data_IF_289253951800
#
_entry.id   IF_289253951800
#
_cell.length_a   1.000
_cell.length_b   1.000
_cell.length_c   1.000
_cell.angle_alpha   90.00
_cell.angle_beta   90.00
_cell.angle_gamma   90.00
#
_symmetry.space_group_name_H-M   'P 1'
#
loop_
_entity.id
_entity.type
_entity.pdbx_description
1 polymer ?
#
# COMPACT_ATOMS: atom_id res chain seq x y z
N UNK A 1 34.92 3.47 57.42
CA UNK A 1 34.50 2.86 58.00
C UNK A 1 33.28 2.18 57.22
N UNK A 2 33.73 1.80 55.56
CA UNK A 2 33.02 1.18 54.82
C UNK A 2 33.05 0.11 53.71
N UNK A 3 32.78 -1.40 54.24
CA UNK A 3 33.31 -2.49 53.69
C UNK A 3 32.49 -2.86 52.76
N UNK A 4 32.38 -2.90 51.69
CA UNK A 4 31.26 -4.23 50.90
C UNK A 4 32.00 -4.91 50.34
N UNK A 5 31.33 -6.42 49.98
CA UNK A 5 31.75 -7.51 49.69
C UNK A 5 30.53 -8.22 48.89
N UNK A 6 31.05 -8.54 47.41
CA UNK A 6 30.07 -8.82 46.59
C UNK A 6 30.26 -10.23 46.23
N UNK A 7 29.44 -11.41 46.15
CA UNK A 7 29.54 -12.73 45.14
C UNK A 7 28.78 -13.18 44.36
N UNK A 8 29.19 -13.58 43.29
CA UNK A 8 28.74 -13.79 41.99
C UNK A 8 28.68 -15.08 41.27
N UNK A 9 27.47 -15.53 40.88
CA UNK A 9 27.05 -16.85 40.37
C UNK A 9 27.01 -16.87 39.09
N UNK A 10 27.05 -17.67 38.25
CA UNK A 10 27.04 -17.87 37.01
C UNK A 10 25.12 -17.99 37.10
N UNK A 11 24.68 -17.05 35.29
CA UNK A 11 23.48 -17.60 35.15
C UNK A 11 23.45 -19.14 35.22
N UNK A 12 21.80 -19.31 35.89
CA UNK A 12 21.60 -20.54 35.33
C UNK A 12 21.29 -21.28 34.22
N UNK A 13 21.97 -22.44 33.79
CA UNK A 13 22.56 -22.56 32.13
C UNK A 13 20.72 -22.88 32.18
N UNK A 14 20.28 -21.78 30.57
CA UNK A 14 19.22 -21.99 30.47
C UNK A 14 18.85 -23.62 29.43
N UNK A 15 17.66 -23.76 29.57
CA UNK A 15 17.47 -25.34 29.31
C UNK A 15 17.83 -25.19 28.22
N UNK A 16 18.56 -26.40 27.45
CA UNK A 16 19.48 -26.73 25.96
C UNK A 16 18.78 -26.19 25.06
N UNK A 17 18.15 -25.16 24.64
CA UNK A 17 17.09 -25.11 23.43
C UNK A 17 16.75 -26.30 23.06
N UNK A 18 15.61 -27.11 23.34
CA UNK A 18 14.86 -28.18 23.18
C UNK A 18 15.69 -28.56 21.62
N UNK A 19 15.75 -29.76 21.62
CA UNK A 19 15.72 -30.12 19.76
C UNK A 19 14.05 -30.61 19.31
N UNK A 20 13.32 -28.90 19.77
CA UNK A 20 12.61 -28.24 18.67
C UNK A 20 13.68 -28.23 17.47
N UNK A 21 13.08 -29.56 16.90
CA UNK A 21 13.36 -30.16 15.62
C UNK A 21 13.14 -28.54 14.56
N UNK A 22 13.37 -28.70 13.35
CA UNK A 22 13.08 -27.57 12.17
C UNK A 22 11.36 -27.12 12.13
N UNK A 23 10.49 -27.18 12.96
CA UNK A 23 9.62 -26.50 13.41
C UNK A 23 9.54 -25.40 13.85
N UNK A 24 10.76 -24.76 13.84
CA UNK A 24 10.18 -23.26 13.90
C UNK A 24 10.09 -22.81 12.39
N UNK A 25 9.44 -22.80 11.26
CA UNK A 25 9.19 -22.35 10.22
C UNK A 25 10.89 -21.87 9.88
N UNK A 26 11.82 -22.48 9.07
CA UNK A 26 12.92 -21.96 8.34
C UNK A 26 12.34 -20.53 7.95
N UNK A 27 12.50 -19.25 8.46
CA UNK A 27 12.55 -18.35 7.51
C UNK A 27 14.29 -18.01 6.70
N UNK A 28 14.81 -18.95 6.64
CA UNK A 28 15.93 -18.89 5.74
C UNK A 28 15.46 -18.59 4.47
N UNK A 29 16.08 -17.45 4.08
CA UNK A 29 15.57 -17.20 2.46
C UNK A 29 14.14 -16.26 2.53
N UNK A 30 13.82 -15.78 3.90
CA UNK A 30 12.91 -15.09 3.64
C UNK A 30 13.38 -13.32 3.94
N UNK A 31 12.36 -12.98 3.09
CA UNK A 31 12.58 -11.43 2.90
C UNK A 31 12.34 -10.84 4.52
N UNK A 32 13.71 -10.37 4.81
CA UNK A 32 13.75 -9.56 6.37
C UNK A 32 13.92 -8.30 6.50
N UNK A 33 13.63 -7.87 7.22
CA UNK A 33 14.31 -5.77 7.09
C UNK A 33 14.87 -5.70 9.02
N UNK A 34 15.84 -5.38 8.34
CA UNK A 34 16.99 -4.75 9.11
C UNK A 34 16.71 -3.13 9.76
N UNK A 35 16.56 -2.82 10.88
CA UNK A 35 16.41 -1.73 11.33
C UNK A 35 17.41 -1.06 11.95
N UNK A 36 18.44 0.01 11.73
CA UNK A 36 19.61 1.10 12.88
C UNK A 36 19.04 2.38 12.31
N UNK A 37 19.06 2.97 13.88
CA UNK A 37 18.70 4.31 14.44
C UNK A 37 20.10 4.66 14.76
N UNK A 38 20.04 6.37 14.84
CA UNK A 38 21.17 7.17 15.26
C UNK A 38 20.44 8.61 15.86
N UNK A 39 21.06 8.53 17.11
CA UNK A 39 20.80 9.96 17.30
C UNK A 39 20.95 11.27 16.74
N UNK A 40 22.05 11.13 15.39
CA UNK A 40 22.42 11.96 14.38
C UNK A 40 22.68 11.19 13.23
N UNK A 41 23.36 11.51 12.29
CA UNK A 41 23.61 10.87 11.06
C UNK A 41 24.60 10.06 11.24
N UNK A 42 25.92 10.60 11.80
CA UNK A 42 27.25 10.52 12.34
C UNK A 42 26.75 9.05 12.89
N UNK A 43 26.23 9.03 14.06
CA UNK A 43 25.98 7.86 14.80
C UNK A 43 24.97 6.79 13.54
N UNK A 44 24.07 6.90 13.58
CA UNK A 44 23.61 5.78 12.48
C UNK A 44 24.81 5.28 11.52
N UNK A 45 25.60 5.99 10.91
CA UNK A 45 26.53 5.29 10.06
C UNK A 45 27.78 4.62 11.19
N UNK A 46 27.93 5.22 11.91
CA UNK A 46 28.62 4.40 13.16
C UNK A 46 27.83 2.76 13.98
N UNK A 47 26.59 2.69 14.06
CA UNK A 47 25.64 1.55 14.09
C UNK A 47 25.86 0.69 13.27
N UNK A 48 25.71 1.03 12.20
CA UNK A 48 25.71 0.31 10.45
C UNK A 48 27.03 -0.34 10.50
N UNK A 49 28.45 0.74 10.83
CA UNK A 49 29.45 -0.26 10.60
C UNK A 49 29.50 -1.29 11.84
N UNK A 50 29.25 -0.95 12.89
CA UNK A 50 29.22 -1.50 14.26
C UNK A 50 28.07 -2.97 14.21
N UNK A 51 27.19 -2.80 13.44
CA UNK A 51 26.57 -4.04 12.61
C UNK A 51 27.15 -4.76 12.10
N UNK A 52 27.87 -4.45 11.09
CA UNK A 52 29.10 -5.16 10.01
C UNK A 52 30.01 -5.91 11.05
N UNK A 53 30.91 -5.28 11.37
CA UNK A 53 31.91 -5.45 12.40
C UNK A 53 31.39 -6.81 13.21
N UNK A 54 30.02 -6.64 14.10
CA UNK A 54 29.48 -7.65 14.53
C UNK A 54 28.81 -8.81 13.76
N UNK A 55 28.81 -8.75 12.62
CA UNK A 55 28.46 -9.82 11.53
C UNK A 55 29.58 -10.88 11.37
N UNK A 56 31.16 -9.88 10.73
CA UNK A 56 32.08 -10.17 10.43
C UNK A 56 32.85 -11.31 11.62
N UNK A 57 32.56 -11.03 12.65
CA UNK A 57 32.86 -11.58 13.88
C UNK A 57 32.21 -12.56 14.59
N UNK A 58 30.88 -13.09 13.58
CA UNK A 58 29.82 -14.14 14.12
C UNK A 58 28.87 -14.33 12.76
N UNK A 59 29.83 -15.08 12.00
CA UNK A 59 29.07 -15.71 10.45
C UNK A 59 27.84 -16.69 10.54
N UNK A 60 27.74 -17.41 12.00
CA UNK A 60 27.04 -18.12 11.95
C UNK A 60 25.89 -17.60 12.89
N UNK A 61 25.56 -16.39 13.34
CA UNK A 61 24.62 -15.82 13.80
C UNK A 61 23.59 -15.54 12.56
N UNK A 62 22.05 -15.63 12.53
CA UNK A 62 21.33 -16.01 12.02
C UNK A 62 20.50 -14.61 11.33
N UNK A 63 20.48 -14.21 10.43
CA UNK A 63 19.62 -12.58 9.75
C UNK A 63 18.64 -12.38 10.76
N UNK A 64 17.76 -13.25 10.82
CA UNK A 64 16.35 -13.31 11.62
C UNK A 64 16.44 -12.90 12.76
N UNK A 65 17.53 -13.36 13.67
CA UNK A 65 17.77 -13.03 15.45
C UNK A 65 18.22 -11.53 15.17
N UNK A 66 19.27 -11.12 14.42
CA UNK A 66 19.84 -9.88 14.36
C UNK A 66 18.41 -8.85 13.76
N UNK A 67 18.08 -9.26 12.74
CA UNK A 67 16.17 -8.46 12.85
C UNK A 67 15.51 -7.85 13.86
N UNK A 68 15.15 -9.55 14.24
CA UNK A 68 14.51 -9.33 15.40
C UNK A 68 14.92 -8.57 16.55
N UNK A 69 16.76 -8.55 17.30
CA UNK A 69 17.35 -7.97 18.35
C UNK A 69 16.97 -6.45 17.47
N UNK A 70 17.48 -6.31 16.61
CA UNK A 70 17.29 -4.42 16.16
C UNK A 70 16.01 -4.31 16.33
N UNK A 71 15.18 -4.69 15.90
CA UNK A 71 13.68 -4.21 15.71
C UNK A 71 13.39 -4.21 17.17
N UNK A 72 13.28 -5.23 18.05
CA UNK A 72 12.79 -5.24 19.45
C UNK A 72 13.38 -4.47 20.63
N UNK A 73 14.77 -4.98 20.94
CA UNK A 73 15.97 -4.39 21.97
C UNK A 73 16.75 -3.31 22.10
N UNK A 74 16.44 -2.66 20.58
CA UNK A 74 17.05 -1.42 20.31
C UNK A 74 16.64 -0.01 20.97
N UNK A 75 16.68 0.98 21.01
CA UNK A 75 16.41 1.84 21.48
C UNK A 75 15.83 2.47 20.00
N UNK A 76 15.29 3.40 19.60
CA UNK A 76 14.76 4.10 18.30
C UNK A 76 14.99 5.65 18.21
N UNK A 77 16.23 5.92 17.41
CA UNK A 77 16.32 7.40 17.20
C UNK A 77 15.37 7.82 16.01
N UNK A 78 15.73 9.47 15.56
CA UNK A 78 15.37 10.31 14.78
C UNK A 78 15.74 9.72 13.49
N UNK A 79 17.08 9.37 13.28
CA UNK A 79 17.90 9.14 11.94
C UNK A 79 17.98 7.58 11.90
N UNK A 80 17.36 6.83 11.26
CA UNK A 80 17.17 5.39 10.70
C UNK A 80 17.20 5.43 9.53
N UNK A 81 17.80 4.01 8.91
CA UNK A 81 17.59 3.37 7.79
C UNK A 81 17.69 1.76 8.16
N UNK A 82 16.92 1.95 6.99
CA UNK A 82 16.00 0.48 6.94
C UNK A 82 16.29 -0.49 5.37
N UNK A 83 16.81 -1.79 5.86
CA UNK A 83 17.18 -2.88 4.58
C UNK A 83 16.46 -3.86 4.44
N UNK A 84 15.95 -4.48 3.12
CA UNK A 84 15.16 -5.03 3.50
C UNK A 84 16.12 -6.17 2.28
N UNK A 85 16.26 -7.76 2.76
CA UNK A 85 17.10 -8.72 1.88
C UNK A 85 16.90 -10.11 2.70
N UNK A 86 17.47 -11.20 2.17
CA UNK A 86 16.90 -12.68 2.89
C UNK A 86 18.64 -13.03 3.53
N UNK A 87 19.47 -12.55 3.54
CA UNK A 87 20.96 -12.85 3.81
C UNK A 87 21.26 -11.47 4.32
N UNK A 88 22.43 -11.89 5.46
CA UNK A 88 22.77 -10.13 6.22
C UNK A 88 23.61 -9.89 4.45
N UNK A 89 24.56 -10.62 3.90
CA UNK A 89 25.39 -9.55 2.70
C UNK A 89 24.78 -8.65 1.91
N UNK A 90 22.79 -9.03 1.54
CA UNK A 90 22.10 -8.18 1.32
C UNK A 90 22.03 -6.92 2.12
N UNK A 91 21.21 -7.19 3.37
CA UNK A 91 21.11 -6.34 4.44
C UNK A 91 22.03 -5.05 4.73
N UNK A 92 23.04 -5.86 4.96
CA UNK A 92 24.36 -4.78 4.93
C UNK A 92 24.30 -3.85 3.91
N UNK A 93 24.36 -4.73 2.43
CA UNK A 93 24.45 -3.56 1.39
C UNK A 93 23.57 -2.87 1.38
N UNK A 94 22.37 -2.94 1.77
CA UNK A 94 21.19 -2.12 1.86
C UNK A 94 21.39 -1.06 2.39
N UNK A 95 21.80 -1.43 3.91
CA UNK A 95 21.49 -0.92 4.98
C UNK A 95 22.71 0.79 4.50
N UNK A 96 24.28 0.30 4.11
CA UNK A 96 25.47 0.95 3.77
C UNK A 96 24.96 2.07 2.28
N UNK A 97 23.51 1.72 1.54
CA UNK A 97 23.19 2.20 0.35
C UNK A 97 21.88 3.21 1.00
N UNK A 98 21.21 2.76 1.98
CA UNK A 98 20.12 3.24 2.28
C UNK A 98 20.59 5.32 2.75
N UNK A 99 19.64 6.05 1.75
CA UNK A 99 19.64 7.24 2.59
C UNK A 99 18.73 7.73 4.23
N UNK A 100 19.70 7.90 4.99
CA UNK A 100 19.07 7.98 6.03
C UNK A 100 17.60 8.82 6.27
N UNK A 101 16.49 7.85 6.65
CA UNK A 101 15.72 8.51 7.41
C UNK A 101 15.18 9.44 8.37
N UNK A 102 14.71 10.54 8.62
CA UNK A 102 14.86 10.98 9.64
C UNK A 102 12.88 11.74 9.96
N UNK A 103 12.63 10.86 10.95
CA UNK A 103 11.15 10.65 11.11
C UNK A 103 10.59 11.78 11.39
N UNK A 104 9.58 12.38 11.19
CA UNK A 104 8.95 14.02 11.46
C UNK A 104 7.99 13.16 12.05
N UNK A 105 7.73 12.16 12.63
CA UNK A 105 6.12 11.83 13.79
C UNK A 105 5.21 12.76 13.06
N UNK A 106 3.73 12.38 13.72
CA UNK A 106 3.09 13.12 12.95
C UNK A 106 1.91 11.95 12.78
N UNK A 107 0.70 12.70 12.29
CA UNK A 107 -0.33 12.06 12.21
C UNK A 107 -0.32 11.08 10.81
N UNK A 108 -0.92 9.76 10.64
CA UNK A 108 -0.87 9.03 9.45
C UNK A 108 -2.19 8.73 8.48
N UNK A 109 -1.83 9.04 7.60
CA UNK A 109 -3.19 9.49 6.79
C UNK A 109 -3.03 8.01 5.47
N UNK A 110 -4.22 7.37 5.13
CA UNK A 110 -3.85 6.11 4.15
C UNK A 110 -5.01 6.58 3.09
N UNK A 111 -4.26 6.68 1.79
CA UNK A 111 -4.92 7.21 0.89
C UNK A 111 -5.42 5.60 0.13
N UNK A 112 -6.35 5.82 -0.38
CA UNK A 112 -7.53 4.86 -1.31
C UNK A 112 -7.18 4.92 -2.65
N UNK A 113 -6.90 4.51 -3.60
CA UNK A 113 -6.83 4.98 -5.48
C UNK A 113 -8.35 4.56 -5.67
N UNK A 114 -8.54 5.48 -6.89
CA UNK A 114 -9.66 5.28 -7.81
C UNK A 114 -9.39 4.33 -8.60
N UNK A 115 -9.94 4.16 -9.41
CA UNK A 115 -9.41 3.41 -10.95
C UNK A 115 -8.79 3.67 -11.94
N UNK A 116 -8.07 2.88 -13.11
CA UNK A 116 -6.96 2.99 -13.23
C UNK A 116 -5.62 2.70 -12.55
N UNK A 117 -5.87 2.22 -10.80
CA UNK A 117 -4.41 1.31 -10.76
C UNK A 117 -4.26 -0.10 -10.69
N UNK A 118 -5.69 -0.67 -11.21
CA UNK A 118 -5.64 -1.99 -11.31
C UNK A 118 -4.53 -2.80 -12.62
N UNK A 119 -4.13 -4.09 -11.75
CA UNK A 119 -3.59 -4.32 -13.16
C UNK A 119 -3.53 -6.05 -12.89
N UNK A 120 -3.07 -6.97 -13.86
CA UNK A 120 -3.44 -8.33 -13.55
C UNK A 120 -2.52 -8.94 -12.55
N UNK A 121 -2.86 -9.76 -12.06
CA UNK A 121 -2.05 -10.33 -10.67
C UNK A 121 -1.54 -9.73 -9.32
N UNK A 122 -2.16 -8.42 -9.82
CA UNK A 122 -2.62 -7.51 -8.50
C UNK A 122 -3.07 -8.33 -6.77
N UNK A 123 -1.84 -8.23 -6.17
CA UNK A 123 -2.26 -8.66 -4.82
C UNK A 123 -1.92 -10.35 -4.46
N UNK A 124 -1.88 -10.92 -5.68
CA UNK A 124 -1.93 -12.85 -5.93
C UNK A 124 -0.63 -12.94 -4.61
N UNK A 125 1.05 -12.14 -4.75
CA UNK A 125 1.85 -12.15 -4.33
C UNK A 125 1.54 -12.40 -3.43
N UNK A 126 0.68 -11.02 -2.76
CA UNK A 126 0.11 -11.06 -0.98
C UNK A 126 -0.65 -12.25 -0.31
N UNK A 127 -1.48 -12.21 -1.20
CA UNK A 127 -2.25 -13.41 -1.18
C UNK A 127 -1.44 -14.66 -0.67
N UNK A 128 -0.74 -15.22 -0.88
CA UNK A 128 -0.02 -16.51 -1.57
C UNK A 128 0.81 -16.53 0.21
N UNK A 129 1.48 -15.49 0.21
CA UNK A 129 2.65 -14.90 1.41
C UNK A 129 2.11 -14.60 2.98
N UNK A 130 0.50 -13.72 2.88
CA UNK A 130 0.52 -13.06 4.26
C UNK A 130 -1.50 -12.76 4.34
N UNK A 131 -1.58 -14.24 5.44
CA UNK A 131 -2.88 -14.97 5.81
C UNK A 131 -4.00 -13.94 5.95
N UNK A 132 -3.45 -12.78 6.67
CA UNK A 132 -4.49 -11.30 7.02
C UNK A 132 -4.80 -10.78 5.69
N UNK A 133 -3.82 -11.06 4.40
CA UNK A 133 -4.32 -10.26 3.19
C UNK A 133 -5.25 -11.31 2.64
N UNK A 134 -5.27 -12.42 2.73
CA UNK A 134 -6.20 -13.65 2.21
C UNK A 134 -7.14 -13.47 2.76
N UNK A 135 -7.14 -13.79 3.78
CA UNK A 135 -8.59 -14.03 4.57
C UNK A 135 -9.06 -12.55 4.20
N UNK A 136 -8.68 -11.36 4.20
CA UNK A 136 -9.54 -10.04 3.76
C UNK A 136 -9.73 -10.27 2.42
N UNK A 137 -9.12 -10.73 1.59
CA UNK A 137 -9.26 -10.77 0.18
C UNK A 137 -10.62 -11.53 -0.30
N UNK A 138 -10.07 -12.47 0.39
CA UNK A 138 -11.60 -13.74 0.05
C UNK A 138 -12.67 -13.42 1.00
N UNK A 139 -12.75 -13.04 1.53
CA UNK A 139 -13.95 -12.23 2.03
C UNK A 139 -14.49 -11.34 1.15
N UNK A 140 -14.23 -10.57 0.55
CA UNK A 140 -14.77 -9.53 -0.51
C UNK A 140 -15.31 -10.25 -1.32
N UNK A 141 -14.18 -11.45 -2.26
CA UNK A 141 -14.25 -12.12 -3.06
C UNK A 141 -15.83 -12.61 -3.31
N UNK A 142 -15.91 -13.48 -1.79
CA UNK A 142 -16.72 -14.52 -1.53
C UNK A 142 -18.49 -13.71 -1.55
N UNK A 143 -18.11 -12.48 -1.27
CA UNK A 143 -19.09 -11.39 -1.24
C UNK A 143 -19.59 -10.93 -2.61
N UNK A 144 -18.33 -10.64 -3.47
CA UNK A 144 -18.57 -10.14 -4.87
C UNK A 144 -19.23 -11.00 -5.81
N UNK A 145 -18.50 -12.17 -5.89
CA UNK A 145 -18.92 -13.26 -6.43
C UNK A 145 -19.98 -13.81 -6.82
N UNK A 146 -21.05 -13.35 -5.87
CA UNK A 146 -22.46 -13.78 -5.80
C UNK A 146 -23.29 -12.88 -6.98
N UNK A 147 -22.91 -11.46 -7.15
CA UNK A 147 -23.21 -10.72 -8.16
C UNK A 147 -22.32 -10.59 -9.39
N UNK A 148 -21.30 -11.39 -9.57
CA UNK A 148 -20.76 -11.27 -10.99
C UNK A 148 -20.71 -12.62 -11.89
N UNK A 149 -20.29 -12.06 -12.76
CA UNK A 149 -20.68 -13.12 -14.14
C UNK A 149 -19.22 -13.97 -14.08
N UNK A 150 -18.15 -13.95 -13.69
CA UNK A 150 -16.62 -14.59 -13.22
C UNK A 150 -16.47 -14.21 -12.20
N UNK A 151 -15.33 -15.30 -11.39
CA UNK A 151 -14.67 -15.17 -9.97
C UNK A 151 -13.93 -13.56 -9.84
N UNK A 152 -13.54 -13.31 -9.10
CA UNK A 152 -13.44 -11.87 -9.05
C UNK A 152 -11.74 -12.11 -9.32
N UNK A 153 -11.32 -13.14 -8.27
CA UNK A 153 -9.90 -13.66 -8.33
C UNK A 153 -9.78 -14.55 -9.66
N UNK A 154 -10.50 -14.81 -10.33
CA UNK A 154 -9.86 -15.61 -11.68
C UNK A 154 -9.17 -14.36 -12.79
N UNK A 155 -10.59 -13.28 -12.50
CA UNK A 155 -10.50 -12.15 -13.41
C UNK A 155 -9.10 -11.23 -13.41
N UNK A 156 -9.19 -10.86 -12.18
CA UNK A 156 -7.66 -10.65 -11.48
C UNK A 156 -6.26 -11.06 -12.28
N UNK A 157 -6.61 -12.32 -11.91
CA UNK A 157 -5.33 -13.58 -12.69
C UNK A 157 -4.97 -13.34 -14.23
N UNK A 158 -6.37 -13.75 -14.91
CA UNK A 158 -6.58 -14.11 -16.43
C UNK A 158 -6.52 -13.48 -17.29
N UNK A 159 -7.68 -12.15 -16.90
CA UNK A 159 -8.39 -11.65 -17.75
C UNK A 159 -8.24 -9.96 -17.87
N UNK A 160 -7.21 -10.04 -18.37
CA UNK A 160 -6.79 -8.12 -18.35
C UNK A 160 -7.37 -6.81 -18.85
N UNK A 161 -8.63 -8.21 -20.12
CA UNK A 161 -9.63 -6.96 -21.01
C UNK A 161 -10.73 -6.91 -20.11
N UNK A 162 -11.12 -7.68 -19.02
CA UNK A 162 -12.44 -7.96 -18.74
C UNK A 162 -12.11 -7.22 -16.78
N UNK A 163 -10.96 -7.26 -16.82
CA UNK A 163 -10.57 -6.47 -15.37
C UNK A 163 -10.59 -4.84 -15.76
N UNK A 164 -10.13 -4.19 -16.98
CA UNK A 164 -10.05 -3.29 -16.65
C UNK A 164 -11.51 -2.64 -17.55
N UNK A 165 -12.70 -3.63 -17.65
CA UNK A 165 -14.38 -3.17 -17.21
C UNK A 165 -14.24 -2.42 -16.45
N UNK A 166 -14.96 -1.52 -16.04
CA UNK A 166 -15.63 -0.33 -14.96
C UNK A 166 -16.31 -1.03 -13.68
N UNK A 167 -17.14 -2.04 -14.00
CA UNK A 167 -17.56 -3.05 -12.65
C UNK A 167 -16.47 -4.14 -11.93
N UNK A 168 -15.96 -4.56 -12.96
CA UNK A 168 -14.77 -5.41 -12.23
C UNK A 168 -13.94 -4.82 -12.01
N UNK A 169 -13.00 -3.57 -12.30
CA UNK A 169 -12.28 -2.97 -12.09
C UNK A 169 -12.42 -2.11 -10.47
N UNK A 170 -13.13 -1.45 -10.47
CA UNK A 170 -14.07 -1.03 -9.05
C UNK A 170 -14.18 -1.91 -8.16
N UNK A 171 -14.45 -3.15 -8.10
CA UNK A 171 -14.82 -4.37 -6.91
C UNK A 171 -13.11 -5.10 -6.97
N UNK A 172 -12.40 -5.29 -7.73
CA UNK A 172 -10.97 -5.23 -8.42
C UNK A 172 -10.37 -4.51 -6.90
N UNK A 173 -10.07 -3.05 -7.55
CA UNK A 173 -9.59 -2.26 -6.18
C UNK A 173 -9.91 -1.99 -5.02
N UNK A 174 -11.46 -2.52 -4.81
CA UNK A 174 -11.73 -2.23 -3.46
C UNK A 174 -11.38 -3.69 -2.36
N UNK A 175 -11.23 -4.96 -3.57
CA UNK A 175 -10.70 -6.09 -2.50
C UNK A 175 -9.51 -6.28 -2.57
N UNK A 176 -8.44 -5.20 -3.22
CA UNK A 176 -7.31 -5.50 -3.22
C UNK A 176 -6.98 -4.18 -1.81
N UNK A 177 -7.28 -2.93 -2.01
CA UNK A 177 -6.96 -2.10 -1.17
C UNK A 177 -7.54 -2.53 0.49
N UNK A 178 -8.91 -3.19 0.71
CA UNK A 178 -9.56 -3.40 2.13
C UNK A 178 -8.16 -4.65 2.53
N UNK A 179 -7.90 -5.46 1.47
CA UNK A 179 -6.88 -6.68 2.08
C UNK A 179 -5.33 -6.19 2.09
N UNK A 180 -4.74 -4.74 1.19
CA UNK A 180 -3.64 -3.84 1.98
C UNK A 180 -3.91 -3.58 3.24
N UNK A 181 -5.06 -3.00 3.62
CA UNK A 181 -5.12 -2.01 4.86
C UNK A 181 -5.15 -2.95 6.08
N UNK A 182 -5.67 -4.54 5.49
CA UNK A 182 -5.69 -5.96 6.98
C UNK A 182 -4.73 -5.97 6.97
N UNK A 183 -3.57 -6.11 6.44
CA UNK A 183 -2.21 -6.80 5.93
C UNK A 183 -1.80 -5.42 7.30
N UNK A 184 -1.49 -4.21 6.86
CA UNK A 184 -0.93 -3.38 7.26
C UNK A 184 -1.09 -3.15 9.34
N UNK A 185 -2.97 -3.10 9.07
CA UNK A 185 -3.16 -3.58 10.37
C UNK A 185 -2.82 -4.54 11.47
N UNK A 186 -2.92 -5.46 10.59
CA UNK A 186 -2.12 -7.43 11.17
C UNK A 186 -0.92 -6.96 11.94
N UNK A 187 0.04 -5.93 10.65
CA UNK A 187 1.25 -5.36 11.97
C UNK A 187 1.53 -4.41 13.22
N UNK A 188 0.08 -3.69 13.44
CA UNK A 188 -0.04 -2.98 14.22
C UNK A 188 0.08 -1.31 13.78
N UNK A 189 -0.54 -0.96 11.98
CA UNK A 189 0.14 0.26 11.64
C UNK A 189 -1.09 0.48 11.31
N UNK A 190 -1.66 1.41 11.95
CA UNK A 190 -3.14 1.49 12.04
C UNK A 190 -3.18 3.07 11.64
N UNK A 191 -4.13 3.78 10.94
CA UNK A 191 -3.88 5.34 10.46
C UNK A 191 -4.50 6.03 11.25
N UNK A 192 -4.43 7.35 11.24
CA UNK A 192 -4.52 8.69 12.17
C UNK A 192 -6.21 8.84 11.41
N UNK A 193 -5.82 8.58 9.83
CA UNK A 193 -6.70 9.35 8.54
C UNK A 193 -7.09 8.45 7.55
N UNK A 194 -8.23 8.49 7.29
CA UNK A 194 -8.43 7.58 5.96
C UNK A 194 -8.68 8.93 4.69
N UNK A 195 -8.21 8.87 3.89
CA UNK A 195 -8.99 9.35 2.67
C UNK A 195 -9.38 8.67 1.35
N UNK A 196 -9.87 8.48 0.35
CA UNK A 196 -10.43 7.89 -0.60
C UNK A 196 -10.76 9.03 -2.06
N UNK A 197 -10.35 8.42 -3.42
CA UNK A 197 -10.92 8.97 -4.70
C UNK A 197 -11.07 8.35 -5.60
N UNK A 198 -12.64 8.72 -5.49
CA UNK A 198 -13.98 8.02 -6.07
C UNK A 198 -14.18 6.61 -5.50
N UNK A 199 -13.69 5.85 -6.58
CA UNK A 199 -14.11 4.19 -5.96
C UNK A 199 -13.52 4.05 -4.81
N UNK A 200 -12.08 4.65 -4.26
CA UNK A 200 -11.47 4.56 -3.09
C UNK A 200 -11.70 5.14 -1.95
N UNK A 201 -12.97 6.27 -2.15
CA UNK A 201 -14.10 6.61 -1.36
C UNK A 201 -14.61 5.33 -0.42
N UNK A 202 -15.20 4.21 -0.93
CA UNK A 202 -15.66 3.31 -0.55
C UNK A 202 -14.97 2.66 0.16
N UNK A 203 -13.89 1.95 -0.20
CA UNK A 203 -12.62 0.91 0.40
C UNK A 203 -12.79 2.65 1.78
N UNK A 204 -12.21 3.87 1.83
CA UNK A 204 -11.99 4.34 2.86
C UNK A 204 -13.11 4.34 4.01
N UNK A 205 -14.26 4.29 3.49
CA UNK A 205 -15.36 4.35 4.57
C UNK A 205 -15.40 3.01 5.20
N UNK A 206 -15.49 2.02 4.49
CA UNK A 206 -15.34 0.85 4.85
C UNK A 206 -14.54 0.09 6.02
N UNK A 207 -12.92 1.06 5.34
CA UNK A 207 -12.19 0.55 5.97
C UNK A 207 -12.25 1.59 7.91
N UNK A 208 -13.03 2.64 7.81
CA UNK A 208 -13.33 3.96 8.72
C UNK A 208 -14.49 3.10 9.86
N UNK A 209 -15.11 2.00 9.25
CA UNK A 209 -15.86 1.63 9.98
C UNK A 209 -17.13 1.91 9.73
N UNK A 210 -17.52 3.13 8.61
CA UNK A 210 -18.80 3.70 8.07
C UNK A 210 -19.33 2.54 7.53
N UNK A 211 -19.49 1.76 6.63
CA UNK A 211 -19.68 1.08 5.84
C UNK A 211 -19.30 -0.47 6.69
N UNK A 212 -20.53 -1.48 6.97
CA UNK A 212 -20.09 -2.97 6.79
C UNK A 212 -19.60 -3.20 5.57
N UNK A 213 -18.92 -4.79 5.87
CA UNK A 213 -18.22 -5.46 4.29
C UNK A 213 -19.68 -5.70 3.42
N UNK A 214 -20.43 -6.35 3.74
CA UNK A 214 -21.49 -6.39 2.76
C UNK A 214 -22.04 -5.38 2.48
N UNK A 215 -22.25 -4.27 3.14
CA UNK A 215 -22.94 -3.31 2.10
C UNK A 215 -21.93 -2.40 1.46
N UNK A 216 -21.03 -2.42 1.74
CA UNK A 216 -19.42 -1.94 0.60
C UNK A 216 -19.36 -2.72 -0.43
N UNK A 217 -19.32 -4.18 -0.51
CA UNK A 217 -19.48 -4.84 -1.47
C UNK A 217 -20.62 -4.68 -2.44
N UNK A 218 -21.51 -4.65 -1.92
CA UNK A 218 -23.08 -4.52 -2.69
C UNK A 218 -23.15 -3.19 -3.07
N UNK A 219 -22.60 -1.73 -3.10
CA UNK A 219 -22.32 -0.40 -3.07
C UNK A 219 -21.61 -0.35 -3.89
N UNK A 220 -20.38 -1.18 -4.10
CA UNK A 220 -19.21 -1.05 -4.58
C UNK A 220 -19.92 -1.71 -6.18
N UNK A 221 -19.98 -3.01 -6.25
CA UNK A 221 -20.81 -3.81 -7.38
C UNK A 221 -21.65 -3.15 -7.98
N UNK A 222 -22.67 -2.28 -7.10
CA UNK A 222 -23.71 -1.52 -8.23
C UNK A 222 -23.40 -0.84 -8.81
N UNK A 223 -22.52 0.42 -7.89
CA UNK A 223 -21.85 1.29 -8.55
C UNK A 223 -21.37 0.87 -10.40
N UNK A 224 -20.55 -0.16 -10.10
CA UNK A 224 -19.53 -0.74 -10.97
C UNK A 224 -20.35 -1.03 -12.25
N UNK A 225 -21.84 -1.39 -11.70
CA UNK A 225 -22.42 -1.99 -13.23
C UNK A 225 -23.14 -0.61 -13.53
N UNK A 226 -23.65 -0.07 -12.66
CA UNK A 226 -24.60 1.22 -13.39
C UNK A 226 -23.32 2.08 -14.05
N UNK A 227 -22.37 2.38 -13.55
CA UNK A 227 -21.18 2.88 -14.51
C UNK A 227 -21.01 2.30 -16.14
N UNK A 228 -21.05 1.30 -15.49
CA UNK A 228 -20.56 0.48 -16.62
C UNK A 228 -20.99 0.82 -18.14
N UNK A 229 -23.01 0.45 -17.59
CA UNK A 229 -24.14 1.08 -18.97
C UNK A 229 -24.36 1.91 -18.67
N UNK A 230 -23.54 3.29 -18.84
CA UNK A 230 -23.68 4.09 -19.06
C UNK A 230 -23.56 4.45 -20.59
N UNK A 231 -24.01 5.52 -21.50
CA UNK A 231 -23.60 5.30 -22.81
C UNK A 231 -22.34 5.58 -23.11
N UNK A 232 -21.83 5.35 -24.12
CA UNK A 232 -20.33 5.03 -25.03
C UNK A 232 -20.09 6.86 -25.26
N UNK A 233 -19.18 7.61 -25.46
CA UNK A 233 -18.63 8.71 -26.33
C UNK A 233 -18.52 10.15 -24.97
N UNK A 234 -18.62 9.19 -23.93
CA UNK A 234 -17.67 10.19 -22.84
C UNK A 234 -16.15 9.88 -22.56
N UNK A 235 -15.49 10.80 -22.18
CA UNK A 235 -13.92 11.10 -22.12
C UNK A 235 -13.96 11.54 -21.17
N UNK A 236 -12.16 11.22 -20.46
CA UNK A 236 -11.56 12.04 -19.18
C UNK A 236 -10.25 12.91 -20.20
N UNK A 237 -9.85 13.91 -19.42
CA UNK A 237 -8.61 14.46 -19.65
C UNK A 237 -7.84 14.92 -18.36
N UNK A 238 -6.40 14.65 -18.72
CA UNK A 238 -5.73 15.23 -17.56
C UNK A 238 -5.11 16.74 -17.81
N UNK A 239 -5.22 17.74 -17.43
CA UNK A 239 -4.91 18.75 -17.45
C UNK A 239 -3.63 19.46 -16.39
N UNK A 240 -2.46 20.34 -16.70
CA UNK A 240 -2.17 20.81 -16.17
C UNK A 240 -2.11 22.65 -16.29
N UNK A 241 -3.20 22.85 -15.27
CA UNK A 241 -3.82 23.99 -14.70
C UNK A 241 -4.71 23.83 -13.54
N UNK A 242 -4.71 24.65 -13.25
CA UNK A 242 -5.44 25.50 -11.80
C UNK A 242 -6.85 25.16 -11.61
N UNK A 243 -7.78 24.74 -11.38
CA UNK A 243 -9.11 25.01 -11.25
C UNK A 243 -9.64 25.79 -11.53
N UNK A 244 -9.19 27.01 -11.18
CA UNK A 244 -9.69 28.55 -11.92
C UNK A 244 -9.26 29.17 -12.65
N UNK A 245 -8.38 28.63 -13.99
CA UNK A 245 -8.05 28.39 -14.73
C UNK A 245 -8.64 28.12 -16.06
N UNK A 246 -9.37 26.68 -15.28
CA UNK A 246 -10.54 25.58 -16.30
C UNK A 246 -11.69 25.91 -16.09
N UNK A 247 -12.64 26.63 -14.76
CA UNK A 247 -13.52 27.03 -14.98
C UNK A 247 -14.62 27.25 -15.35
N UNK A 248 -13.83 28.62 -15.84
CA UNK A 248 -14.35 29.96 -16.70
C UNK A 248 -14.53 29.28 -18.06
N UNK A 249 -14.27 27.61 -18.84
CA UNK A 249 -14.25 26.99 -20.01
C UNK A 249 -15.59 25.80 -20.25
N UNK A 250 -15.66 25.61 -19.18
CA UNK A 250 -16.98 24.79 -18.92
C UNK A 250 -18.54 24.97 -19.08
N UNK A 251 -18.86 23.92 -19.66
CA UNK A 251 -19.95 24.26 -19.94
C UNK A 251 -21.20 23.16 -19.92
N UNK A 252 -22.30 22.76 -20.28
CA UNK A 252 -23.06 21.52 -19.69
C UNK A 252 -22.90 20.54 -20.17
N UNK A 253 -21.91 20.29 -20.73
CA UNK A 253 -21.46 19.02 -21.67
C UNK A 253 -20.14 18.43 -20.92
N UNK A 254 -19.23 19.26 -20.32
CA UNK A 254 -18.25 19.13 -19.41
C UNK A 254 -17.92 19.55 -18.45
N UNK A 255 -17.13 18.91 -16.97
CA UNK A 255 -17.30 19.53 -15.90
C UNK A 255 -15.39 18.84 -15.12
N UNK A 256 -15.23 19.68 -14.13
CA UNK A 256 -14.31 18.68 -13.62
C UNK A 256 -14.61 17.71 -13.33
N UNK A 257 -13.64 16.85 -12.98
CA UNK A 257 -13.81 15.59 -12.24
C UNK A 257 -13.23 15.49 -10.94
N UNK A 258 -12.02 15.69 -11.60
CA UNK A 258 -11.23 15.64 -9.91
C UNK A 258 -10.11 17.07 -9.97
N UNK A 259 -9.78 17.26 -8.67
CA UNK A 259 -8.30 18.18 -8.63
C UNK A 259 -7.58 17.88 -8.13
N UNK A 260 -6.74 17.09 -8.56
CA UNK A 260 -5.82 16.38 -7.92
C UNK A 260 -4.54 16.70 -7.23
N UNK A 261 -4.34 17.90 -7.46
CA UNK A 261 -3.27 18.81 -6.82
C UNK A 261 -2.98 20.42 -7.71
N UNK A 262 -2.50 21.57 -7.21
CA UNK A 262 -2.64 22.86 -7.30
C UNK A 262 -2.14 23.22 -8.85
N UNK A 263 -1.76 22.48 -9.60
CA UNK A 263 -2.11 22.12 -11.19
C UNK A 263 -2.11 20.98 -11.72
N UNK A 264 -3.54 20.23 -11.31
CA UNK A 264 -2.87 18.84 -11.96
C UNK A 264 -5.21 18.78 -11.73
N UNK A 265 -5.39 18.82 -12.56
CA UNK A 265 -7.26 19.21 -12.90
C UNK A 265 -7.54 17.88 -13.50
N UNK A 266 -8.73 17.21 -13.90
CA UNK A 266 -9.21 16.47 -14.40
C UNK A 266 -10.33 16.28 -15.17
N UNK A 267 -10.59 16.59 -16.36
CA UNK A 267 -12.04 17.00 -16.42
C UNK A 267 -12.82 15.51 -17.15
N UNK A 268 -14.05 16.17 -17.48
CA UNK A 268 -14.82 14.61 -17.94
C UNK A 268 -16.35 15.45 -18.54
N UNK A 269 -16.57 14.73 -19.59
CA UNK A 269 -17.76 14.96 -20.04
C UNK A 269 -17.69 14.26 -21.80
N UNK A 270 -18.77 14.83 -22.22
CA UNK A 270 -18.66 14.46 -23.86
C UNK A 270 -17.40 14.84 -24.79
N UNK A 271 -16.63 13.14 -25.72
CA UNK A 271 -15.54 13.42 -25.99
C UNK A 271 -14.74 14.57 -26.87
N UNK A 272 -15.84 15.03 -27.81
CA UNK A 272 -15.39 16.15 -28.36
C UNK A 272 -15.21 17.71 -27.54
N UNK A 273 -16.43 17.56 -26.78
CA UNK A 273 -16.14 18.68 -25.69
C UNK A 273 -15.16 18.42 -25.21
N UNK A 274 -14.65 17.54 -24.45
CA UNK A 274 -13.34 17.01 -23.45
C UNK A 274 -12.37 17.54 -24.40
N UNK A 275 -11.80 17.02 -26.13
CA UNK A 275 -10.81 16.75 -26.48
C UNK A 275 -10.59 18.66 -27.19
N UNK A 276 -11.27 19.19 -27.02
CA UNK A 276 -11.61 20.80 -27.77
C UNK A 276 -11.34 21.62 -26.48
N UNK A 277 -11.58 21.36 -25.13
CA UNK A 277 -11.11 21.98 -24.45
C UNK A 277 -9.99 21.92 -23.67
N UNK A 278 -9.61 20.06 -23.99
CA UNK A 278 -8.07 20.03 -23.30
C UNK A 278 -7.02 20.15 -24.59
N UNK A 279 -7.49 20.61 -25.88
CA UNK A 279 -6.39 21.50 -26.89
C UNK A 279 -6.03 22.68 -26.11
N UNK A 280 -7.06 23.43 -25.43
CA UNK A 280 -7.17 25.20 -25.31
C UNK A 280 -5.97 24.87 -23.96
N UNK A 281 -5.35 23.79 -23.60
CA UNK A 281 -4.00 24.05 -22.18
C UNK A 281 -2.73 23.03 -22.57
N UNK A 282 -2.61 23.30 -24.26
CA UNK A 282 -1.71 22.64 -24.97
C UNK A 282 -1.23 20.70 -24.90
N UNK A 283 -3.01 20.47 -25.03
CA UNK A 283 -2.83 18.94 -25.24
C UNK A 283 -3.16 18.66 -23.75
N UNK A 284 -4.14 18.04 -23.22
CA UNK A 284 -4.10 17.57 -22.31
C UNK A 284 -3.88 15.99 -22.29
N UNK A 285 -3.76 15.45 -21.36
CA UNK A 285 -3.69 14.01 -21.20
C UNK A 285 -4.79 12.66 -21.27
N UNK A 286 -5.67 12.54 -22.76
CA UNK A 286 -6.96 11.53 -22.40
C UNK A 286 -6.60 10.69 -21.64
N UNK A 287 -7.17 10.19 -20.89
CA UNK A 287 -7.24 8.98 -19.57
C UNK A 287 -7.89 7.59 -20.32
N UNK A 288 -7.15 6.56 -20.09
CA UNK A 288 -7.59 5.31 -20.71
C UNK A 288 -8.41 4.66 -19.89
N UNK A 289 -9.75 5.31 -19.97
CA UNK A 289 -10.70 4.69 -19.29
C UNK A 289 -12.08 5.18 -20.12
N UNK A 290 -13.29 4.30 -19.97
CA UNK A 290 -14.04 3.72 -20.61
C UNK A 290 -15.28 4.30 -20.62
N UNK A 291 -15.65 5.36 -19.52
CA UNK A 291 -16.53 6.45 -19.63
C UNK A 291 -16.11 8.18 -19.01
N UNK A 292 -16.68 8.83 -19.04
CA UNK A 292 -16.81 9.97 -18.34
C UNK A 292 -17.60 10.14 -16.90
N UNK A 293 -16.30 9.69 -16.08
CA UNK A 293 -16.85 9.65 -14.79
C UNK A 293 -16.79 11.51 -14.41
N UNK A 294 -17.80 11.19 -13.36
CA UNK A 294 -17.87 12.28 -12.36
C UNK A 294 -18.20 14.01 -13.65
N UNK A 295 -18.88 14.02 -14.70
CA UNK A 295 -19.33 14.31 -15.40
C UNK A 295 -20.66 14.62 -15.31
N UNK A 296 -21.53 15.61 -16.51
CA UNK A 296 -23.06 15.32 -16.22
C UNK A 296 -23.40 14.60 -17.72
N UNK A 297 -22.54 13.39 -17.51
CA UNK A 297 -22.87 12.25 -18.45
C UNK A 297 -23.35 11.06 -17.62
N UNK A 298 -23.33 11.66 -15.82
CA UNK A 298 -23.89 10.21 -14.79
C UNK A 298 -25.15 11.01 -14.41
#
# INVERSE_FOLDING_TARGET
GTNAHVILEQAPADPAPAEAGDDRPARDGAWLPWIVSGRTRRALAGQIAGLRGHVDAHPAARPADLGLSLATTRARFAHRAVAVGRDSAELLTGLAAAAPLTGAGGTTAFLFTGQGAQRPGMGRALHRAFPAYAEAFDAVCALADQGLDRPLAEVIDTDAGLLNRTDYAQIALFATEVALYRLLESWGVVPDHVAGHSVGELAAAHVAGVLSLPDAVRLVLARGTLMAALPAGGAMAALRATEDEVAPHLDERVGIAAVNGPRSVVISGAGDAVDALAARFGQGKRLAVSHAFHSPLM
#
